data_IF_410112141175
#
_entry.id   IF_410112141175
#
_cell.length_a   1.000
_cell.length_b   1.000
_cell.length_c   1.000
_cell.angle_alpha   90.00
_cell.angle_beta   90.00
_cell.angle_gamma   90.00
#
_symmetry.space_group_name_H-M   'P 1'
#
loop_
_entity.id
_entity.type
_entity.pdbx_description
1 polymer ?
#
# COMPACT_ATOMS: atom_id res chain seq x y z
N UNK A 1 -4.45 37.14 -9.30
CA UNK A 1 -3.14 37.27 -10.12
C UNK A 1 -4.42 38.14 -11.13
N UNK A 2 -3.92 39.10 -11.93
CA UNK A 2 -4.34 39.66 -12.94
C UNK A 2 -3.60 38.92 -14.10
N UNK A 3 -4.58 38.42 -14.77
CA UNK A 3 -4.06 38.05 -16.77
C UNK A 3 -3.38 38.96 -17.22
N UNK A 4 -2.30 38.67 -17.25
CA UNK A 4 -0.85 39.46 -18.19
C UNK A 4 -1.59 38.93 -19.78
N UNK A 5 -2.54 39.72 -20.55
CA UNK A 5 -2.92 39.78 -21.39
C UNK A 5 -1.23 39.45 -22.46
N UNK A 6 -1.91 38.32 -22.90
CA UNK A 6 -0.70 37.00 -23.76
C UNK A 6 -1.00 38.05 -25.24
N UNK A 7 0.06 38.73 -25.43
CA UNK A 7 0.34 39.70 -26.89
C UNK A 7 0.01 37.90 -27.81
N UNK A 8 -0.46 37.83 -28.80
CA UNK A 8 -0.78 37.35 -30.20
C UNK A 8 0.32 37.59 -31.11
N UNK A 9 0.78 37.48 -30.91
CA UNK A 9 1.80 37.47 -31.98
C UNK A 9 1.41 37.22 -33.53
N UNK A 10 0.94 38.06 -34.45
CA UNK A 10 0.06 37.73 -35.77
C UNK A 10 1.29 36.88 -36.75
N UNK A 11 1.49 35.99 -36.83
CA UNK A 11 1.88 35.19 -37.77
C UNK A 11 1.26 34.90 -38.79
N UNK A 12 1.23 36.08 -39.61
CA UNK A 12 0.88 36.41 -41.00
C UNK A 12 0.97 35.17 -41.86
N UNK A 13 0.73 34.51 -42.79
CA UNK A 13 1.18 33.52 -43.77
C UNK A 13 2.51 34.22 -44.43
N UNK A 14 3.55 33.10 -44.14
CA UNK A 14 4.42 33.29 -44.91
C UNK A 14 3.93 32.38 -46.22
N UNK A 15 4.22 33.31 -47.24
CA UNK A 15 3.76 33.24 -48.77
C UNK A 15 4.53 31.95 -49.23
N UNK A 16 4.81 31.11 -48.15
CA UNK A 16 5.67 29.79 -48.54
C UNK A 16 4.65 28.70 -49.07
N UNK A 17 4.71 28.17 -50.13
CA UNK A 17 4.36 26.77 -50.87
C UNK A 17 4.54 26.02 -49.89
N UNK A 18 3.26 25.41 -49.33
CA UNK A 18 2.60 24.00 -48.30
C UNK A 18 3.17 22.88 -49.57
N UNK A 19 4.43 22.39 -49.67
CA UNK A 19 4.84 21.31 -49.79
C UNK A 19 4.17 20.27 -49.12
N UNK A 20 3.37 19.52 -50.02
CA UNK A 20 2.57 18.24 -49.70
C UNK A 20 3.09 17.12 -49.48
N UNK A 21 3.55 17.40 -48.11
CA UNK A 21 4.07 16.20 -47.66
C UNK A 21 2.73 15.55 -47.08
N UNK A 22 2.50 14.51 -47.46
CA UNK A 22 0.89 13.83 -47.87
C UNK A 22 1.84 12.75 -47.14
N UNK A 23 2.25 12.48 -45.36
CA UNK A 23 2.56 11.59 -44.77
C UNK A 23 0.83 11.21 -44.22
N UNK A 24 0.96 9.80 -44.47
CA UNK A 24 0.16 8.81 -44.03
C UNK A 24 0.76 7.50 -43.44
N UNK A 25 0.48 7.82 -42.20
CA UNK A 25 1.22 6.44 -41.47
C UNK A 25 0.10 5.33 -41.73
N UNK A 26 0.06 4.72 -42.10
CA UNK A 26 -0.84 3.46 -42.67
C UNK A 26 -1.23 2.60 -41.64
N UNK A 27 -0.85 2.82 -40.48
CA UNK A 27 -1.42 1.91 -39.24
C UNK A 27 -2.30 2.76 -38.94
N UNK A 28 -3.31 1.98 -38.40
CA UNK A 28 -4.55 2.59 -37.86
C UNK A 28 -4.68 2.84 -36.69
N UNK A 29 -4.95 3.68 -36.15
CA UNK A 29 -4.92 3.79 -34.62
C UNK A 29 -5.69 2.66 -33.86
N UNK A 30 -5.50 1.92 -32.50
CA UNK A 30 -6.09 0.60 -32.02
C UNK A 30 -7.79 1.28 -31.71
N UNK A 31 -8.23 0.94 -31.28
CA UNK A 31 -9.81 0.59 -30.47
C UNK A 31 -9.44 1.62 -29.21
N UNK A 32 -10.53 2.18 -29.30
CA UNK A 32 -10.50 3.37 -27.86
C UNK A 32 -10.33 2.43 -26.77
N UNK A 33 -9.25 2.57 -25.56
CA UNK A 33 -8.76 1.87 -24.93
C UNK A 33 -10.14 2.26 -23.68
N UNK A 34 -10.41 0.55 -23.07
CA UNK A 34 -11.92 0.58 -22.16
C UNK A 34 -11.95 1.87 -21.12
N UNK A 35 -10.35 2.46 -20.51
CA UNK A 35 -10.55 3.66 -19.42
C UNK A 35 -11.13 4.54 -20.41
N UNK A 36 -11.13 4.99 -21.22
CA UNK A 36 -11.70 5.43 -22.07
C UNK A 36 -13.14 5.90 -22.06
N UNK A 37 -13.24 4.69 -22.82
CA UNK A 37 -14.90 3.98 -23.32
C UNK A 37 -15.44 4.05 -22.40
N UNK A 38 -15.27 3.76 -21.04
CA UNK A 38 -15.99 3.37 -20.04
C UNK A 38 -16.27 5.14 -18.92
N UNK A 39 -15.27 5.38 -19.44
CA UNK A 39 -14.95 6.79 -18.51
C UNK A 39 -15.44 7.55 -18.60
N UNK A 40 -15.85 8.92 -17.56
CA UNK A 40 -16.65 9.61 -17.32
C UNK A 40 -15.82 11.01 -17.78
N UNK A 41 -15.82 11.36 -19.23
CA UNK A 41 -15.41 12.35 -20.11
C UNK A 41 -16.39 13.74 -19.66
N UNK A 42 -16.08 14.70 -19.23
CA UNK A 42 -16.12 16.23 -19.22
C UNK A 42 -16.74 16.70 -20.70
N UNK A 43 -17.87 17.48 -20.80
CA UNK A 43 -18.40 18.14 -21.99
C UNK A 43 -17.14 18.49 -22.77
N UNK A 44 -16.59 19.70 -22.29
CA UNK A 44 -15.50 20.71 -22.43
C UNK A 44 -14.93 19.99 -23.06
N UNK A 45 -14.13 19.03 -22.56
CA UNK A 45 -12.82 17.59 -22.82
C UNK A 45 -13.42 17.33 -24.41
N UNK A 46 -14.83 16.61 -24.61
CA UNK A 46 -15.21 16.62 -25.62
C UNK A 46 -15.26 17.08 -27.02
N UNK A 47 -15.47 18.65 -26.39
CA UNK A 47 -15.35 19.70 -27.60
C UNK A 47 -14.15 19.66 -28.02
N UNK A 48 -13.05 20.13 -27.30
CA UNK A 48 -11.79 20.39 -27.78
C UNK A 48 -11.26 19.11 -28.41
N UNK A 49 -11.61 17.57 -27.85
CA UNK A 49 -11.30 16.72 -28.92
C UNK A 49 -11.87 16.90 -30.08
N UNK A 50 -13.43 17.16 -30.01
CA UNK A 50 -13.59 16.87 -31.63
C UNK A 50 -12.92 17.88 -32.03
N UNK A 51 -12.66 19.91 -32.03
CA UNK A 51 -11.96 19.97 -32.17
C UNK A 51 -10.69 20.23 -33.02
N UNK A 52 -9.61 19.50 -31.46
CA UNK A 52 -8.58 18.86 -32.48
C UNK A 52 -8.23 18.25 -33.72
N UNK A 53 -9.71 17.38 -33.90
CA UNK A 53 -9.97 16.16 -34.75
C UNK A 53 -10.95 17.07 -36.34
N UNK A 54 -11.17 17.99 -35.96
CA UNK A 54 -11.94 18.67 -37.11
C UNK A 54 -11.33 20.11 -37.73
N UNK A 55 -10.66 20.61 -36.82
CA UNK A 55 -9.67 21.98 -37.51
C UNK A 55 -8.64 21.80 -38.32
N UNK A 56 -9.00 22.04 -39.44
CA UNK A 56 -7.24 22.06 -40.46
C UNK A 56 -6.84 22.74 -40.76
N UNK A 57 -6.48 23.90 -39.64
CA UNK A 57 -5.83 25.51 -40.09
C UNK A 57 -5.11 25.59 -38.83
N UNK A 58 -3.77 25.94 -39.30
CA UNK A 58 -2.61 25.75 -38.17
C UNK A 58 -2.88 26.94 -36.68
N UNK A 59 -4.01 27.99 -36.98
CA UNK A 59 -4.12 28.91 -35.74
C UNK A 59 -4.80 27.82 -34.96
N UNK A 60 -6.31 27.50 -35.82
CA UNK A 60 -7.21 26.89 -35.05
C UNK A 60 -6.83 25.60 -34.10
N UNK A 61 -6.12 24.66 -34.71
CA UNK A 61 -5.32 23.49 -33.85
C UNK A 61 -4.50 24.21 -32.98
N UNK A 62 -3.86 24.93 -33.03
CA UNK A 62 -2.50 25.73 -32.08
C UNK A 62 -3.48 26.08 -30.55
N UNK A 63 -4.46 26.88 -31.15
CA UNK A 63 -5.69 27.01 -29.82
C UNK A 63 -6.05 26.07 -29.40
N UNK A 64 -6.59 25.07 -30.06
CA UNK A 64 -7.51 24.20 -29.48
C UNK A 64 -6.97 23.42 -28.27
N UNK A 65 -5.55 22.96 -29.09
CA UNK A 65 -4.30 22.40 -28.28
C UNK A 65 -4.13 23.22 -26.98
N UNK A 66 -4.00 24.40 -27.07
CA UNK A 66 -3.76 25.74 -25.75
C UNK A 66 -4.94 25.73 -24.85
N UNK A 67 -5.84 25.91 -25.70
CA UNK A 67 -7.35 25.60 -24.44
C UNK A 67 -7.50 24.55 -23.43
N UNK A 68 -6.93 23.26 -24.36
CA UNK A 68 -7.20 22.27 -23.83
C UNK A 68 -5.45 21.96 -22.61
N UNK A 69 -4.83 22.40 -22.95
CA UNK A 69 -3.51 22.23 -21.95
C UNK A 69 -4.44 23.23 -20.68
N UNK A 70 -4.94 24.48 -21.06
CA UNK A 70 -4.78 25.22 -19.66
C UNK A 70 -6.09 24.74 -18.87
N UNK A 71 -6.79 23.92 -20.19
CA UNK A 71 -8.13 23.39 -19.03
C UNK A 71 -7.68 22.32 -17.80
N UNK A 72 -6.98 21.62 -18.54
CA UNK A 72 -6.81 20.20 -17.86
C UNK A 72 -5.70 20.96 -16.54
N UNK A 73 -4.53 22.25 -16.85
CA UNK A 73 -4.41 22.47 -15.63
C UNK A 73 -5.04 23.18 -14.39
N UNK A 74 -6.15 23.50 -15.20
CA UNK A 74 -7.30 23.83 -13.93
C UNK A 74 -8.04 22.83 -13.39
N UNK A 75 -8.32 22.18 -13.87
CA UNK A 75 -8.52 20.65 -13.48
C UNK A 75 -8.14 19.50 -12.69
N UNK A 76 -6.86 19.89 -12.84
CA UNK A 76 -6.09 19.60 -11.74
C UNK A 76 -5.42 20.28 -10.55
N UNK A 77 -5.02 22.06 -10.94
CA UNK A 77 -5.14 22.42 -9.77
C UNK A 77 -6.52 22.53 -8.78
N UNK A 78 -7.63 22.34 -9.03
CA UNK A 78 -9.01 21.90 -8.55
C UNK A 78 -8.20 20.33 -7.89
N UNK A 79 -8.35 19.47 -8.41
CA UNK A 79 -8.39 17.94 -8.06
C UNK A 79 -7.50 18.36 -6.47
N UNK A 80 -6.07 19.23 -6.80
CA UNK A 80 -4.88 19.19 -6.04
C UNK A 80 -5.59 19.46 -4.82
N UNK A 81 -6.38 20.77 -4.69
CA UNK A 81 -7.11 21.53 -3.45
C UNK A 81 -7.69 20.79 -2.95
N UNK A 82 -8.97 20.12 -3.15
CA UNK A 82 -9.87 19.18 -2.67
C UNK A 82 -8.67 17.97 -2.11
N UNK A 83 -7.60 17.50 -2.37
CA UNK A 83 -6.75 16.43 -1.88
C UNK A 83 -6.22 16.81 -1.10
N UNK A 84 -5.22 17.93 -0.97
CA UNK A 84 -4.64 18.22 0.20
C UNK A 84 -5.43 18.80 0.71
N UNK A 85 -7.07 19.83 1.26
CA UNK A 85 -7.89 19.90 1.85
C UNK A 85 -8.26 18.64 2.84
N UNK A 86 -8.40 17.65 1.85
CA UNK A 86 -9.40 16.34 2.40
C UNK A 86 -8.19 15.52 3.41
N UNK A 87 -6.98 15.31 2.81
CA UNK A 87 -5.87 15.02 3.36
C UNK A 87 -5.68 15.72 5.31
N UNK A 88 -5.71 17.02 4.60
CA UNK A 88 -6.00 17.99 6.34
C UNK A 88 -6.72 17.75 7.15
N UNK A 89 -8.11 17.21 6.86
CA UNK A 89 -9.39 17.11 7.31
C UNK A 89 -9.40 15.95 8.14
N UNK A 90 -8.93 14.43 7.27
CA UNK A 90 -8.70 13.23 7.58
C UNK A 90 -7.47 13.53 9.24
N UNK A 91 -6.43 14.31 8.86
CA UNK A 91 -5.22 13.97 9.90
C UNK A 91 -5.96 14.84 11.12
N UNK A 92 -6.71 16.39 10.95
CA UNK A 92 -7.79 16.45 12.31
C UNK A 92 -8.75 15.52 12.96
N UNK A 93 -9.38 15.18 11.61
CA UNK A 93 -10.45 14.48 12.65
C UNK A 93 -9.85 13.46 13.10
N UNK A 94 -9.05 12.11 13.25
CA UNK A 94 -8.29 11.71 13.64
C UNK A 94 -7.72 11.65 14.72
N UNK A 95 -6.50 13.19 14.48
CA UNK A 95 -6.57 13.46 16.12
C UNK A 95 -7.52 14.02 16.85
N UNK A 96 -8.92 14.32 16.45
CA UNK A 96 -9.89 14.65 17.42
C UNK A 96 -10.77 13.30 17.77
N UNK A 97 -10.45 11.94 17.05
CA UNK A 97 -11.04 11.03 17.57
C UNK A 97 -10.00 10.61 19.09
N UNK A 98 -8.57 10.33 18.38
CA UNK A 98 -7.70 10.22 19.54
C UNK A 98 -7.81 10.38 20.78
N UNK A 99 -8.42 11.96 20.77
CA UNK A 99 -8.82 12.96 22.03
C UNK A 99 -9.99 12.54 22.78
N UNK A 100 -10.53 12.59 21.62
CA UNK A 100 -12.17 11.84 22.69
C UNK A 100 -11.83 10.19 22.77
N UNK A 101 -11.05 9.36 22.58
CA UNK A 101 -11.19 7.80 23.36
C UNK A 101 -10.33 8.21 24.65
N UNK A 102 -9.26 8.97 24.04
CA UNK A 102 -8.16 9.76 25.89
C UNK A 102 -9.68 10.42 26.87
N UNK A 103 -10.45 10.87 26.32
CA UNK A 103 -10.74 11.68 27.53
C UNK A 103 -12.18 10.42 27.61
N UNK A 104 -12.53 9.51 26.84
CA UNK A 104 -13.47 8.86 27.57
C UNK A 104 -12.75 7.52 28.29
N UNK A 105 -11.47 6.72 27.80
CA UNK A 105 -10.73 6.26 29.32
C UNK A 105 -10.40 6.96 30.21
N UNK A 106 -10.65 8.32 30.51
CA UNK A 106 -10.62 9.00 31.94
C UNK A 106 -11.42 9.09 32.23
N UNK A 107 -12.66 9.37 31.76
CA UNK A 107 -14.30 8.77 32.35
C UNK A 107 -14.38 7.46 32.91
N UNK A 108 -13.91 6.40 32.11
CA UNK A 108 -14.31 5.30 32.13
C UNK A 108 -13.66 4.80 34.00
N UNK A 109 -11.55 5.25 33.96
CA UNK A 109 -10.92 5.28 35.35
C UNK A 109 -11.45 5.98 35.99
N UNK A 110 -12.38 7.37 36.20
CA UNK A 110 -12.67 8.01 37.05
C UNK A 110 -14.18 7.31 37.78
N UNK A 111 -14.75 6.67 36.93
CA UNK A 111 -16.38 6.25 37.22
C UNK A 111 -16.34 4.90 37.89
N UNK A 112 -14.79 4.48 37.73
CA UNK A 112 -14.92 3.11 38.08
C UNK A 112 -14.15 3.28 40.02
N UNK A 113 -14.91 2.30 40.67
CA UNK A 113 -15.11 2.55 41.87
C UNK A 113 -14.67 0.98 42.51
N UNK A 114 -14.48 0.30 41.67
CA UNK A 114 -14.05 -0.83 42.45
C UNK A 114 -12.34 -1.20 42.44
N UNK A 115 -11.90 -1.08 43.64
CA UNK A 115 -10.36 -1.90 44.05
C UNK A 115 -9.95 -2.56 43.42
N UNK A 116 -10.36 -3.74 43.14
CA UNK A 116 -9.63 -4.91 42.46
C UNK A 116 -9.85 -4.40 41.00
N UNK A 117 -10.11 -3.56 40.63
CA UNK A 117 -9.84 -3.57 39.10
C UNK A 117 -9.20 -1.99 38.86
N UNK A 118 -9.06 -1.53 39.81
CA UNK A 118 -8.00 -0.15 40.12
C UNK A 118 -6.78 -0.66 40.10
N UNK A 119 -6.84 -1.68 41.03
CA UNK A 119 -5.14 -2.34 41.47
C UNK A 119 -4.96 -3.39 40.22
N UNK A 120 -5.54 -4.10 39.79
CA UNK A 120 -5.54 -4.56 38.27
C UNK A 120 -5.04 -3.92 37.28
N UNK A 121 -4.60 -2.23 37.08
CA UNK A 121 -3.89 -1.66 36.21
C UNK A 121 -2.86 -1.60 36.55
N UNK A 122 -2.37 -1.71 37.70
CA UNK A 122 -1.10 -1.13 38.14
C UNK A 122 0.08 -2.14 38.18
N UNK A 123 1.20 -2.40 37.36
CA UNK A 123 2.18 -3.36 37.71
C UNK A 123 2.94 -2.44 37.62
N UNK A 124 3.42 -3.44 39.16
CA UNK A 124 5.36 -3.04 39.37
C UNK A 124 6.42 -3.10 38.31
N UNK A 125 6.48 -3.65 37.29
CA UNK A 125 7.18 -3.75 35.87
C UNK A 125 6.65 -2.94 34.69
N UNK A 126 5.48 -2.81 34.17
CA UNK A 126 5.26 -2.57 33.04
C UNK A 126 4.59 -0.89 33.59
N UNK A 127 4.68 -0.58 34.19
CA UNK A 127 3.96 0.55 35.00
C UNK A 127 2.00 0.98 34.83
N UNK A 128 1.19 1.77 35.28
CA UNK A 128 0.43 2.09 35.30
C UNK A 128 -0.62 2.31 33.92
N UNK A 129 -1.80 1.53 34.01
CA UNK A 129 -2.87 1.51 32.71
C UNK A 129 -3.91 2.31 33.10
N UNK A 130 -4.50 3.12 31.79
CA UNK A 130 -5.40 4.00 32.22
C UNK A 130 -6.97 2.88 32.63
N UNK A 131 -7.27 2.09 32.24
CA UNK A 131 -7.88 0.81 31.85
C UNK A 131 -7.43 -0.01 32.45
N UNK A 132 -7.98 -1.03 32.75
CA UNK A 132 -7.60 -2.95 32.35
C UNK A 132 -7.77 -3.53 31.56
N UNK A 133 -8.71 -2.66 30.31
CA UNK A 133 -8.29 -2.99 28.97
C UNK A 133 -7.16 -2.64 28.33
N UNK A 134 -6.85 -2.09 28.39
CA UNK A 134 -5.47 -1.42 27.81
C UNK A 134 -4.15 -1.77 28.34
N UNK A 135 -4.44 -2.29 29.49
CA UNK A 135 -3.15 -3.43 30.25
C UNK A 135 -3.56 -4.71 29.58
N UNK A 136 -4.51 -5.01 29.54
CA UNK A 136 -5.25 -6.62 28.81
C UNK A 136 -4.48 -6.50 27.03
N UNK A 137 -4.70 -5.66 26.40
CA UNK A 137 -4.76 -5.27 24.85
C UNK A 137 -3.05 -4.89 24.68
N UNK A 138 -2.01 -4.49 25.97
CA UNK A 138 -0.80 -4.45 25.68
C UNK A 138 -0.16 -5.65 25.33
N UNK A 139 -0.35 -6.52 26.89
CA UNK A 139 -0.19 -8.32 26.91
C UNK A 139 -0.76 -8.80 25.52
N UNK A 140 -1.90 -8.64 24.82
CA UNK A 140 -2.63 -9.48 23.70
C UNK A 140 -1.48 -8.91 22.57
N UNK A 141 -0.72 -7.56 22.69
CA UNK A 141 0.26 -7.69 21.79
C UNK A 141 1.48 -8.35 21.48
N UNK A 142 1.95 -8.69 22.64
CA UNK A 142 3.09 -9.08 23.09
C UNK A 142 3.07 -10.64 22.85
N UNK A 143 1.65 -10.98 23.63
CA UNK A 143 1.65 -12.58 23.29
C UNK A 143 1.16 -12.31 21.55
N UNK A 144 0.36 -12.17 20.89
CA UNK A 144 0.46 -12.22 19.32
C UNK A 144 1.66 -11.99 18.23
N UNK A 145 3.27 -10.95 18.74
CA UNK A 145 4.26 -11.25 18.68
C UNK A 145 5.02 -12.03 18.61
N UNK A 146 5.12 -12.74 20.16
CA UNK A 146 6.06 -13.06 20.64
C UNK A 146 6.21 -14.86 20.74
N UNK A 147 5.06 -14.95 20.95
CA UNK A 147 4.81 -16.22 21.87
C UNK A 147 3.96 -17.22 20.85
N UNK A 148 4.55 -18.48 20.09
CA UNK A 148 4.22 -19.15 19.00
C UNK A 148 2.63 -19.74 19.23
N UNK A 149 1.69 -18.83 19.11
CA UNK A 149 0.28 -18.98 18.89
C UNK A 149 -0.53 -18.27 18.66
N UNK A 150 -1.34 -18.87 17.32
CA UNK A 150 -2.36 -18.77 16.42
C UNK A 150 -2.16 -18.65 15.18
N UNK A 151 -1.09 -19.50 14.67
CA UNK A 151 -0.69 -19.48 13.14
C UNK A 151 -0.02 -20.51 13.21
N UNK A 152 -0.71 -21.92 12.57
CA UNK A 152 -0.48 -23.21 11.95
C UNK A 152 0.40 -22.96 10.88
N UNK A 153 1.32 -23.27 10.25
CA UNK A 153 2.03 -23.70 9.32
C UNK A 153 2.21 -25.54 9.04
N UNK A 154 1.49 -25.85 8.15
CA UNK A 154 1.44 -27.10 7.44
C UNK A 154 2.90 -27.63 6.49
N UNK A 155 3.59 -28.06 6.64
CA UNK A 155 4.74 -28.62 5.82
C UNK A 155 5.06 -30.24 5.47
N UNK A 156 4.59 -30.24 4.57
CA UNK A 156 5.03 -31.80 4.18
C UNK A 156 6.21 -32.05 3.70
N UNK A 157 6.99 -32.67 4.10
CA UNK A 157 9.00 -32.78 3.78
C UNK A 157 9.73 -34.24 3.34
N UNK A 158 9.03 -34.81 3.47
CA UNK A 158 8.95 -36.63 3.01
C UNK A 158 10.34 -36.68 3.50
N UNK A 159 11.10 -36.31 4.75
CA UNK A 159 12.22 -36.84 4.87
C UNK A 159 12.67 -38.41 4.99
N UNK A 160 11.28 -38.47 5.88
CA UNK A 160 11.31 -40.30 6.56
C UNK A 160 12.19 -39.89 7.90
N UNK A 161 11.77 -38.84 8.46
CA UNK A 161 12.78 -38.25 10.57
C UNK A 161 11.93 -37.03 10.62
N UNK A 162 12.16 -36.81 12.00
CA UNK A 162 11.67 -35.89 12.47
C UNK A 162 12.60 -34.64 12.73
N UNK A 163 12.74 -33.70 11.67
CA UNK A 163 13.71 -32.81 11.48
C UNK A 163 13.35 -31.79 12.46
N UNK A 164 14.50 -31.11 13.01
CA UNK A 164 14.45 -29.60 14.24
C UNK A 164 13.95 -28.08 12.82
N UNK A 165 13.01 -27.83 13.35
CA UNK A 165 12.50 -26.69 12.35
C UNK A 165 13.52 -25.16 13.08
N UNK A 166 13.44 -23.84 12.24
CA UNK A 166 14.29 -23.17 12.50
C UNK A 166 13.33 -22.15 12.00
N UNK A 167 13.07 -21.42 12.29
CA UNK A 167 12.02 -20.15 11.86
C UNK A 167 12.93 -18.82 11.49
N UNK A 168 13.16 -18.16 10.60
CA UNK A 168 13.52 -16.44 10.65
C UNK A 168 12.43 -15.82 9.11
N UNK A 169 12.42 -14.44 9.48
CA UNK A 169 12.14 -13.46 8.67
C UNK A 169 12.94 -12.45 8.46
N UNK A 170 12.41 -11.52 7.86
CA UNK A 170 12.99 -10.18 6.99
C UNK A 170 11.88 -9.40 6.23
N UNK A 171 11.38 -8.82 6.26
CA UNK A 171 10.75 -7.41 4.63
C UNK A 171 11.70 -7.12 3.88
N UNK A 172 10.51 -6.67 2.79
CA UNK A 172 11.67 -6.22 2.01
C UNK A 172 12.06 -7.25 1.10
N UNK A 173 11.96 -8.39 1.02
CA UNK A 173 13.43 -9.69 0.77
C UNK A 173 12.71 -9.19 -0.91
N UNK A 174 13.57 -9.54 -1.31
CA UNK A 174 13.68 -9.74 -2.86
C UNK A 174 12.85 -11.34 -3.26
N UNK A 175 11.76 -10.28 -4.29
CA UNK A 175 10.27 -11.20 -4.73
C UNK A 175 9.05 -11.18 -3.96
N UNK A 176 9.43 -10.06 -3.02
CA UNK A 176 8.45 -9.45 -2.07
C UNK A 176 7.61 -8.82 -2.87
N UNK A 177 8.27 -7.55 -3.17
CA UNK A 177 7.87 -6.69 -3.82
C UNK A 177 9.00 -6.16 -5.28
N UNK A 178 7.53 -5.58 -6.19
CA UNK A 178 9.00 -4.94 -7.42
C UNK A 178 10.70 -4.36 -6.92
N UNK A 179 10.87 -5.04 -7.69
CA UNK A 179 12.41 -4.18 -7.86
C UNK A 179 12.83 -2.49 -7.85
N UNK A 180 13.07 -2.44 -6.89
CA UNK A 180 13.51 -0.79 -6.44
C UNK A 180 12.47 -0.10 -6.14
N UNK A 181 11.10 -0.41 -5.49
CA UNK A 181 10.14 -0.16 -4.78
C UNK A 181 10.24 -0.43 -3.16
N UNK A 182 11.47 -0.41 -3.01
CA UNK A 182 11.78 -0.72 -1.52
C UNK A 182 12.33 0.19 -0.99
N UNK A 183 12.23 0.67 0.38
CA UNK A 183 12.23 2.20 1.12
C UNK A 183 14.14 2.02 0.74
N UNK A 184 14.90 3.18 1.03
CA UNK A 184 16.02 3.31 0.90
C UNK A 184 16.77 2.64 2.21
N UNK A 185 17.58 1.95 1.84
CA UNK A 185 18.59 1.41 2.50
C UNK A 185 17.93 -0.43 2.84
N UNK A 186 17.09 -0.40 2.38
CA UNK A 186 15.92 -2.00 2.27
C UNK A 186 16.20 -2.92 1.07
N UNK A 187 17.51 -2.45 0.29
CA UNK A 187 17.84 -3.65 -1.50
C UNK A 187 18.03 -4.69 -0.69
N UNK A 188 17.37 -5.47 -1.06
CA UNK A 188 17.47 -7.48 -0.32
C UNK A 188 16.91 -7.26 0.75
N UNK A 189 16.33 -6.79 1.28
CA UNK A 189 15.76 -6.94 2.37
C UNK A 189 16.16 -6.31 3.44
N UNK A 190 15.47 -6.37 5.34
CA UNK A 190 15.96 -6.26 5.96
C UNK A 190 16.50 -7.33 6.93
N UNK A 191 17.24 -6.75 7.73
CA UNK A 191 17.95 -8.30 8.44
C UNK A 191 17.03 -9.21 9.17
N UNK A 192 17.94 -10.20 8.90
CA UNK A 192 16.91 -11.95 9.57
C UNK A 192 16.59 -11.89 10.45
N UNK A 193 15.63 -12.18 10.99
CA UNK A 193 15.23 -12.20 12.54
C UNK A 193 14.61 -14.15 13.30
N UNK A 194 15.26 -14.22 13.93
CA UNK A 194 14.88 -15.51 14.53
C UNK A 194 13.15 -15.78 15.12
N UNK A 195 12.36 -16.36 14.93
CA UNK A 195 10.87 -16.19 14.91
C UNK A 195 11.06 -17.48 15.94
N UNK A 196 10.10 -17.20 17.03
CA UNK A 196 9.95 -18.60 18.00
C UNK A 196 8.74 -19.22 17.62
N UNK A 197 9.15 -20.79 16.93
CA UNK A 197 8.09 -21.30 16.98
C UNK A 197 8.32 -22.77 17.82
N UNK A 198 6.75 -23.22 17.63
CA UNK A 198 6.38 -24.99 18.49
C UNK A 198 6.17 -25.54 17.22
N UNK A 199 6.87 -27.20 17.49
CA UNK A 199 7.02 -27.85 16.16
C UNK A 199 5.89 -29.28 16.59
N UNK A 200 5.15 -29.80 15.66
CA UNK A 200 4.92 -30.71 15.92
C UNK A 200 4.56 -32.03 15.19
N UNK A 201 5.41 -33.13 15.20
CA UNK A 201 5.42 -34.04 13.82
C UNK A 201 4.36 -35.11 13.97
N UNK A 202 3.39 -34.32 12.75
CA UNK A 202 2.07 -35.33 12.94
C UNK A 202 2.84 -36.83 11.86
N UNK A 203 4.00 -36.85 11.24
CA UNK A 203 4.57 -38.12 11.31
C UNK A 203 5.78 -37.78 10.55
N UNK A 204 6.11 -39.00 10.07
CA UNK A 204 8.21 -38.79 9.30
C UNK A 204 8.45 -38.23 8.29
N UNK A 205 6.90 -37.78 7.91
CA UNK A 205 6.91 -37.06 6.63
C UNK A 205 6.48 -35.41 6.69
N UNK A 206 5.55 -34.99 7.64
CA UNK A 206 4.66 -33.88 7.68
C UNK A 206 4.91 -33.49 9.49
N UNK A 207 4.97 -31.98 9.61
CA UNK A 207 5.21 -31.40 10.46
C UNK A 207 4.30 -29.93 10.44
N UNK A 208 3.58 -29.79 11.33
CA UNK A 208 2.96 -28.29 11.79
C UNK A 208 4.13 -27.30 12.77
N UNK A 209 4.10 -26.52 11.84
CA UNK A 209 4.96 -25.43 12.75
C UNK A 209 4.06 -24.43 13.25
N UNK A 210 3.53 -24.24 14.41
CA UNK A 210 2.92 -22.57 15.39
C UNK A 210 4.53 -22.09 15.23
N UNK A 211 3.57 -20.52 14.67
CA UNK A 211 4.79 -19.44 15.20
C UNK A 211 3.63 -18.06 15.38
N UNK A 212 3.54 -17.20 16.22
CA UNK A 212 3.11 -15.53 16.69
C UNK A 212 2.09 -15.36 15.18
N UNK A 213 1.05 -15.67 16.14
CA UNK A 213 -0.45 -14.52 15.47
C UNK A 213 -0.07 -13.42 14.48
N UNK A 214 1.16 -12.79 14.43
CA UNK A 214 1.08 -11.34 13.84
C UNK A 214 1.47 -12.00 12.42
N UNK A 215 2.18 -12.82 12.76
CA UNK A 215 2.66 -13.37 10.91
C UNK A 215 1.90 -14.42 10.15
N UNK A 216 0.24 -14.54 10.81
CA UNK A 216 -0.76 -14.84 10.08
C UNK A 216 -0.87 -14.07 8.70
N UNK A 217 -0.76 -14.89 7.41
CA UNK A 217 -1.29 -14.55 6.49
C UNK A 217 -1.88 -15.82 5.96
N UNK A 218 -2.08 -15.85 4.88
CA UNK A 218 -3.69 -16.83 3.60
C UNK A 218 -2.56 -17.34 2.54
N UNK A 219 -1.43 -16.98 2.80
CA UNK A 219 -0.24 -17.30 1.96
C UNK A 219 0.43 -18.84 2.46
N UNK A 220 0.94 -20.05 1.56
CA UNK A 220 0.73 -20.97 1.58
C UNK A 220 2.52 -21.20 1.76
N UNK A 221 3.16 -22.05 2.55
CA UNK A 221 4.50 -21.82 2.53
C UNK A 221 4.80 -22.67 0.82
N UNK A 222 5.77 -22.12 -0.07
CA UNK A 222 6.52 -22.83 -0.82
C UNK A 222 7.65 -23.64 -0.77
N UNK A 223 8.11 -24.43 -1.10
CA UNK A 223 9.45 -25.36 -1.39
C UNK A 223 10.48 -24.48 -2.47
N UNK A 224 11.16 -24.02 -1.30
CA UNK A 224 12.30 -24.30 -1.94
C UNK A 224 13.54 -25.11 -2.18
N UNK A 225 13.62 -25.81 -1.25
CA UNK A 225 14.61 -27.18 -1.18
C UNK A 225 14.23 -28.02 -0.40
N UNK A 226 14.80 -29.98 -0.41
CA UNK A 226 14.23 -30.61 0.13
C UNK A 226 14.06 -30.21 2.06
N UNK A 227 15.25 -29.04 2.20
CA UNK A 227 15.12 -28.39 3.98
C UNK A 227 14.47 -27.38 4.14
N UNK A 228 13.92 -26.48 2.84
CA UNK A 228 13.66 -25.35 2.91
C UNK A 228 12.54 -24.62 2.48
N UNK A 229 11.60 -24.23 3.29
CA UNK A 229 10.32 -23.85 2.78
C UNK A 229 10.10 -22.00 3.05
N UNK A 230 9.60 -21.71 1.87
CA UNK A 230 9.43 -19.79 2.16
C UNK A 230 7.61 -19.56 1.96
N UNK A 231 7.08 -19.12 2.80
CA UNK A 231 6.35 -18.09 3.14
C UNK A 231 6.29 -16.78 2.29
N UNK A 232 5.65 -16.48 1.78
CA UNK A 232 5.52 -14.75 1.18
C UNK A 232 4.22 -14.20 1.38
N UNK A 233 4.51 -13.31 2.78
CA UNK A 233 3.09 -12.12 3.23
C UNK A 233 3.67 -11.30 2.80
N UNK A 234 2.73 -10.88 1.48
CA UNK A 234 2.65 -9.26 0.09
C UNK A 234 1.75 -8.62 1.13
N UNK A 235 1.10 -8.83 2.11
CA UNK A 235 0.41 -7.46 2.57
C UNK A 235 1.37 -6.61 3.64
N UNK A 236 2.11 -7.25 4.49
CA UNK A 236 3.07 -6.95 5.28
C UNK A 236 4.38 -7.02 4.93
N UNK A 237 4.87 -7.17 3.10
CA UNK A 237 5.68 -7.16 2.79
C UNK A 237 6.70 -7.98 3.23
N UNK A 238 6.95 -9.09 3.99
CA UNK A 238 7.37 -9.92 4.75
C UNK A 238 7.84 -11.54 4.21
N UNK A 239 8.91 -11.76 4.31
CA UNK A 239 8.86 -13.05 3.87
C UNK A 239 9.53 -14.44 5.35
N UNK A 240 9.13 -15.05 5.43
CA UNK A 240 8.84 -16.36 6.57
C UNK A 240 10.09 -17.53 5.86
N UNK A 241 10.77 -18.00 6.16
CA UNK A 241 11.60 -18.42 6.05
C UNK A 241 11.62 -19.93 6.64
N UNK A 242 11.15 -21.39 6.40
CA UNK A 242 11.29 -22.44 7.23
C UNK A 242 12.27 -23.65 7.16
N UNK A 243 13.71 -23.21 7.82
CA UNK A 243 14.82 -24.40 7.77
C UNK A 243 14.97 -25.49 8.35
N UNK A 244 14.50 -27.27 7.77
CA UNK A 244 14.24 -28.10 8.10
C UNK A 244 15.72 -28.93 8.48
N UNK A 245 16.34 -29.51 9.72
CA UNK A 245 17.96 -29.09 10.20
C UNK A 245 17.46 -31.16 10.20
N UNK A 246 18.24 -31.74 9.85
CA UNK A 246 18.24 -33.31 10.23
C UNK A 246 19.35 -33.78 11.34
#
# INVERSE_FOLDING_TARGET
MRRLAQEFKDTRPTNEPNTTVDYQDPTDVDEVQDEIKNGVIDPISQTFALWIRTKMYRRHVRESLARMMEYTSVLFNKIKVISENTEKRQSKVEQRQTNLEERFKDVIANATTDSEVIDARSSERLGNFKTLDERLEYFENIIASVIPVGFDVTIVHNLGAQPVVNVRTWTHGIGVLPLGTEPTGLFGGSASQSIQCTVKHVNSSECIVTIPLDYKTDSLPVKIDEHKYLLIDGQNSRSVVFDLIL
#
